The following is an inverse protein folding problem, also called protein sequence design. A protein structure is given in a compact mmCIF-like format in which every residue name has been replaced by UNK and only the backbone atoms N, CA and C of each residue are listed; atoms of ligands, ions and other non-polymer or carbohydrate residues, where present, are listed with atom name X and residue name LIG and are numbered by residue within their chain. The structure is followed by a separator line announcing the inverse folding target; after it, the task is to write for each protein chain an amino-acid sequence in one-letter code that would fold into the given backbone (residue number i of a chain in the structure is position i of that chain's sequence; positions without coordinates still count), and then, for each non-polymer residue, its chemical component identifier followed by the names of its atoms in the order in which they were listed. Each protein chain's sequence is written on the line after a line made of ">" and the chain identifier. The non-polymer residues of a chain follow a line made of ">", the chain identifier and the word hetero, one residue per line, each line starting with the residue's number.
data_IF_724428090009
#
_entry.id   IF_724428090009
#
_cell.length_a   1.000
_cell.length_b   1.000
_cell.length_c   1.000
_cell.angle_alpha   90.00
_cell.angle_beta   90.00
_cell.angle_gamma   90.00
#
_symmetry.space_group_name_H-M   'P 1'
#
loop_
_entity.id
_entity.type
_entity.pdbx_description
1 polymer ?
#
# COMPACT_ATOMS: atom_id res chain seq x y z
N UNK A 1 1.19 1.94 -39.63
CA UNK A 1 -0.50 2.72 -39.10
C UNK A 1 0.21 3.37 -37.99
N UNK A 2 -0.18 4.63 -37.75
CA UNK A 2 0.18 5.86 -37.42
C UNK A 2 -1.12 6.23 -36.21
N UNK A 3 -1.07 6.46 -35.16
CA UNK A 3 -2.18 6.69 -34.02
C UNK A 3 -1.49 7.98 -32.76
N UNK A 4 -2.36 8.84 -32.69
CA UNK A 4 -2.03 10.03 -31.95
C UNK A 4 -3.01 10.27 -31.14
N UNK A 5 -2.91 9.71 -29.53
CA UNK A 5 -3.26 10.00 -28.35
C UNK A 5 -3.79 11.39 -28.03
N UNK A 6 -5.15 11.37 -28.01
CA UNK A 6 -6.12 12.83 -28.11
C UNK A 6 -5.71 13.39 -26.85
N UNK A 7 -4.78 12.70 -25.28
CA UNK A 7 -5.31 12.99 -24.26
C UNK A 7 -3.91 13.93 -23.89
N UNK A 8 -2.72 12.73 -24.60
CA UNK A 8 -1.17 13.70 -23.84
C UNK A 8 -0.63 13.33 -25.73
N UNK A 9 -1.19 13.22 -26.60
CA UNK A 9 -0.23 13.59 -27.82
C UNK A 9 0.70 12.48 -28.93
N UNK A 10 0.84 11.60 -27.85
CA UNK A 10 2.00 10.18 -27.78
C UNK A 10 1.66 9.63 -29.11
N UNK A 11 2.45 9.37 -29.69
CA UNK A 11 2.71 8.60 -31.40
C UNK A 11 2.80 6.98 -31.20
N UNK A 12 1.79 6.51 -31.82
CA UNK A 12 1.86 5.15 -32.11
C UNK A 12 2.01 4.74 -33.10
N UNK A 13 3.01 4.25 -33.58
CA UNK A 13 3.69 3.71 -35.28
C UNK A 13 3.58 2.24 -34.77
N UNK A 14 2.98 1.39 -35.89
CA UNK A 14 2.85 -0.27 -36.65
C UNK A 14 2.59 -0.56 -37.71
N UNK A 15 3.38 -1.28 -37.77
CA UNK A 15 3.21 -2.38 -39.46
C UNK A 15 1.81 -2.99 -39.35
N UNK A 16 1.41 -3.33 -38.64
CA UNK A 16 -0.01 -4.54 -38.44
C UNK A 16 -0.94 -3.71 -37.60
N UNK A 17 -2.02 -3.53 -38.11
CA UNK A 17 -3.18 -3.00 -37.72
C UNK A 17 -3.69 -3.76 -36.20
N UNK A 18 -3.55 -5.27 -36.01
CA UNK A 18 -4.16 -5.83 -34.56
C UNK A 18 -3.41 -5.27 -33.23
N UNK A 19 -1.94 -5.35 -33.93
CA UNK A 19 -0.88 -5.41 -32.95
C UNK A 19 -1.11 -3.28 -32.73
N UNK A 20 -0.93 -2.42 -33.55
CA UNK A 20 -0.91 -0.87 -33.45
C UNK A 20 -2.66 -0.68 -32.27
N UNK A 21 -3.67 -1.19 -32.22
CA UNK A 21 -5.07 -1.72 -31.45
C UNK A 21 -4.73 -1.62 -30.36
N UNK A 22 -3.97 -3.06 -30.45
CA UNK A 22 -3.93 -3.77 -28.91
C UNK A 22 -3.01 -2.50 -28.13
N UNK A 23 -1.87 -1.91 -28.89
CA UNK A 23 -0.90 -0.51 -28.42
C UNK A 23 -1.78 0.71 -28.11
N UNK A 24 -2.72 0.79 -28.76
CA UNK A 24 -3.42 2.14 -28.24
C UNK A 24 -4.63 1.48 -27.10
N UNK A 25 -4.97 0.66 -26.59
CA UNK A 25 -5.71 -0.03 -25.42
C UNK A 25 -4.68 -0.03 -24.25
N UNK A 26 -3.64 -0.36 -24.06
CA UNK A 26 -2.42 -0.39 -22.96
C UNK A 26 -2.23 1.19 -23.05
N UNK A 27 -2.17 1.68 -23.87
CA UNK A 27 -1.44 2.88 -24.27
C UNK A 27 -3.06 4.41 -23.17
N UNK A 28 -4.13 3.91 -23.56
CA UNK A 28 -5.25 4.32 -23.25
C UNK A 28 -5.39 4.13 -21.69
N UNK A 29 -5.02 2.99 -21.23
CA UNK A 29 -5.26 2.41 -20.02
C UNK A 29 -4.66 2.75 -18.90
N UNK A 30 -2.80 3.01 -19.41
CA UNK A 30 -1.81 3.93 -19.01
C UNK A 30 -1.51 5.32 -18.96
N UNK A 31 -2.61 6.29 -19.99
CA UNK A 31 -1.99 7.02 -19.87
C UNK A 31 -2.29 7.88 -18.83
N UNK A 32 -2.22 8.41 -17.60
CA UNK A 32 -1.25 9.13 -17.16
C UNK A 32 -1.96 10.49 -17.21
N UNK A 33 -1.86 11.24 -18.08
CA UNK A 33 -2.84 12.86 -18.48
C UNK A 33 -4.27 12.05 -18.77
N UNK A 34 -4.65 11.61 -19.18
CA UNK A 34 -6.09 10.77 -19.41
C UNK A 34 -6.96 11.14 -17.99
N UNK A 35 -5.63 9.83 -17.04
CA UNK A 35 -6.27 9.73 -15.33
C UNK A 35 -6.75 10.74 -14.80
N UNK A 36 -5.18 12.40 -15.37
CA UNK A 36 -5.63 13.00 -14.48
C UNK A 36 -7.22 14.29 -14.72
N UNK A 37 -7.68 13.75 -15.78
CA UNK A 37 -8.36 14.84 -16.43
C UNK A 37 -9.79 14.40 -15.22
N UNK A 38 -9.97 13.07 -15.21
CA UNK A 38 -11.03 12.63 -14.58
C UNK A 38 -11.67 12.64 -13.08
N UNK A 39 -10.29 13.52 -12.52
CA UNK A 39 -10.52 14.10 -11.30
C UNK A 39 -10.91 15.47 -10.91
N UNK A 40 -11.91 15.96 -10.97
CA UNK A 40 -12.61 17.06 -11.19
C UNK A 40 -14.11 16.86 -10.26
N UNK A 41 -14.22 17.18 -9.12
CA UNK A 41 -14.94 16.87 -8.56
C UNK A 41 -16.40 17.43 -8.73
N UNK A 42 -17.58 17.27 -9.13
CA UNK A 42 -18.47 17.74 -9.73
C UNK A 42 -19.37 18.81 -8.23
N UNK A 43 -19.60 19.30 -8.56
CA UNK A 43 -20.31 20.15 -6.78
C UNK A 43 -21.83 19.53 -6.53
N UNK A 44 -22.15 18.97 -5.59
CA UNK A 44 -23.25 18.41 -5.13
C UNK A 44 -24.24 19.58 -4.83
N UNK A 45 -25.17 20.20 -4.87
CA UNK A 45 -26.44 21.08 -4.34
C UNK A 45 -27.12 20.61 -3.14
N UNK A 46 -27.21 20.81 -2.20
CA UNK A 46 -28.32 20.10 -1.11
C UNK A 46 -29.94 20.83 -1.33
N UNK A 47 -30.18 19.27 -1.42
CA UNK A 47 -31.56 19.19 -0.91
C UNK A 47 -32.08 19.16 0.46
N UNK A 48 -32.97 19.71 0.99
CA UNK A 48 -33.81 20.22 1.75
C UNK A 48 -34.35 19.14 2.29
N UNK A 49 -34.55 18.78 3.70
CA UNK A 49 -35.69 18.61 4.35
C UNK A 49 -37.00 18.82 4.00
N UNK A 50 -38.22 18.49 3.73
CA UNK A 50 -39.18 17.27 5.61
C UNK A 50 -40.40 16.54 5.10
N UNK A 51 -41.24 15.72 5.49
CA UNK A 51 -41.80 14.48 6.43
C UNK A 51 -42.62 13.85 5.68
N UNK A 52 -42.58 12.57 6.16
CA UNK A 52 -43.56 11.94 6.81
C UNK A 52 -45.11 11.69 6.52
N UNK A 53 -45.75 10.79 5.60
CA UNK A 53 -46.90 10.59 5.40
C UNK A 53 -47.05 8.82 5.02
N UNK A 54 -47.23 7.92 5.59
CA UNK A 54 -48.02 6.41 5.23
C UNK A 54 -49.79 6.70 4.73
N UNK A 55 -49.79 5.70 3.84
CA UNK A 55 -51.03 4.47 4.74
C UNK A 55 -50.51 3.36 4.38
N UNK A 56 -51.12 2.70 5.22
CA UNK A 56 -51.06 0.97 4.80
C UNK A 56 -51.81 0.22 3.69
N UNK A 57 -51.74 -1.08 3.41
CA UNK A 57 -52.66 -2.27 3.58
C UNK A 57 -51.90 -3.36 2.80
N UNK A 58 -52.08 -4.36 3.98
CA UNK A 58 -52.32 -6.01 3.59
C UNK A 58 -51.54 -6.80 2.29
N UNK A 59 -51.24 -8.20 2.97
CA UNK A 59 -51.48 -8.88 3.06
C UNK A 59 -50.33 -10.40 2.81
N UNK A 60 -49.53 -10.84 3.85
CA UNK A 60 -50.01 -11.93 4.97
C UNK A 60 -49.44 -13.57 4.03
N UNK A 61 -48.91 -14.17 4.57
CA UNK A 61 -49.04 -15.55 5.05
C UNK A 61 -47.30 -16.25 5.98
N UNK A 62 -47.18 -16.29 6.94
CA UNK A 62 -46.13 -17.38 7.72
C UNK A 62 -46.86 -18.42 7.80
N UNK A 63 -46.61 -19.97 7.94
CA UNK A 63 -46.25 -20.09 9.66
C UNK A 63 -44.54 -20.71 9.61
N UNK A 64 -43.82 -20.23 11.30
CA UNK A 64 -43.61 -20.58 12.26
C UNK A 64 -43.05 -21.86 12.34
N UNK A 65 -41.63 -21.63 13.27
CA UNK A 65 -41.26 -22.42 14.32
C UNK A 65 -40.71 -21.64 15.45
N UNK A 66 -40.54 -21.75 16.56
CA UNK A 66 -40.29 -21.12 17.89
C UNK A 66 -38.41 -22.10 17.98
N UNK A 67 -37.33 -21.05 18.58
CA UNK A 67 -37.77 -20.75 20.02
C UNK A 67 -36.00 -20.50 20.23
N UNK A 68 -36.37 -19.78 21.68
CA UNK A 68 -35.74 -18.97 22.82
C UNK A 68 -34.26 -18.27 22.37
N UNK A 69 -34.17 -17.25 22.38
CA UNK A 69 -32.80 -16.17 23.32
C UNK A 69 -32.66 -16.71 24.80
N UNK A 70 -31.48 -17.08 24.80
CA UNK A 70 -30.64 -15.23 25.60
C UNK A 70 -29.24 -15.84 25.45
N UNK A 71 -28.66 -14.31 25.87
CA UNK A 71 -27.22 -13.49 25.97
C UNK A 71 -26.32 -14.68 26.55
N UNK A 72 -25.47 -14.83 25.67
CA UNK A 72 -23.90 -14.96 26.24
C UNK A 72 -22.69 -13.86 25.79
N UNK A 73 -22.47 -13.49 26.49
CA UNK A 73 -21.19 -12.78 26.66
C UNK A 73 -19.85 -13.47 25.86
N UNK A 74 -19.35 -12.73 24.40
CA UNK A 74 -18.16 -13.51 24.59
C UNK A 74 -16.99 -12.11 24.29
N UNK A 75 -16.59 -11.65 25.36
CA UNK A 75 -15.08 -11.72 25.04
C UNK A 75 -14.35 -10.98 24.40
N UNK A 76 -14.63 -9.51 24.41
CA UNK A 76 -13.24 -8.82 23.61
C UNK A 76 -11.49 -9.25 24.00
N UNK A 77 -11.22 -10.12 23.41
CA UNK A 77 -9.93 -10.20 23.92
C UNK A 77 -9.58 -9.02 22.70
N UNK A 78 -8.79 -8.17 23.59
CA UNK A 78 -7.65 -7.63 22.75
C UNK A 78 -6.78 -7.92 22.17
N UNK A 79 -6.81 -7.74 21.00
CA UNK A 79 -5.78 -8.05 19.97
C UNK A 79 -4.60 -7.50 20.56
N UNK A 80 -3.81 -8.65 20.71
CA UNK A 80 -2.59 -8.10 21.45
C UNK A 80 -1.90 -7.40 20.74
N UNK A 81 -1.59 -5.71 21.08
CA UNK A 81 -1.17 -5.25 19.80
C UNK A 81 0.42 -5.78 19.98
N UNK A 82 0.22 -5.41 18.58
CA UNK A 82 1.85 -5.91 18.24
C UNK A 82 3.18 -5.26 18.09
N UNK A 83 3.11 -4.41 19.42
CA UNK A 83 4.36 -3.29 19.47
C UNK A 83 5.37 -3.43 19.88
N UNK A 84 6.42 -4.37 19.61
CA UNK A 84 7.59 -4.94 20.23
C UNK A 84 8.52 -3.60 20.40
N UNK A 85 9.56 -3.73 21.17
CA UNK A 85 10.47 -2.73 21.22
C UNK A 85 10.76 -1.46 20.18
N UNK A 86 10.52 -0.19 20.53
CA UNK A 86 10.86 0.94 19.94
C UNK A 86 12.45 1.03 20.47
N UNK A 87 13.11 1.67 19.74
CA UNK A 87 14.59 2.24 20.16
C UNK A 87 15.20 3.49 19.00
N UNK A 88 14.58 3.65 18.10
CA UNK A 88 14.72 4.21 17.40
C UNK A 88 13.44 5.38 17.20
N UNK A 89 13.91 6.80 17.00
CA UNK A 89 13.17 8.32 16.55
C UNK A 89 12.90 8.28 14.68
N UNK A 90 11.79 8.73 14.81
CA UNK A 90 11.17 8.83 12.95
C UNK A 90 11.30 10.22 13.29
N UNK A 91 11.48 11.14 14.21
CA UNK A 91 11.72 12.82 14.23
C UNK A 91 13.19 12.95 14.39
N UNK A 92 13.52 13.69 13.51
CA UNK A 92 14.86 14.40 13.50
C UNK A 92 15.07 15.82 12.77
N UNK A 93 17.08 16.16 12.39
CA UNK A 93 16.89 17.22 11.69
C UNK A 93 17.05 16.71 10.29
N UNK A 94 16.96 15.41 9.84
CA UNK A 94 17.97 15.24 8.20
C UNK A 94 16.90 15.72 7.28
N UNK A 95 17.25 16.79 6.51
CA UNK A 95 16.40 17.35 5.60
C UNK A 95 16.97 17.20 4.29
N UNK A 96 18.37 17.17 4.56
CA UNK A 96 19.63 17.59 4.02
C UNK A 96 19.35 15.81 2.51
N UNK A 97 18.88 14.99 2.60
CA UNK A 97 18.65 13.87 1.95
C UNK A 97 17.98 13.98 0.69
N UNK A 98 18.16 13.43 -0.30
CA UNK A 98 17.28 12.76 -1.57
C UNK A 98 16.92 11.65 -1.72
N UNK A 99 15.77 11.72 -2.40
CA UNK A 99 15.00 10.48 -2.97
C UNK A 99 16.59 9.12 -3.71
N UNK A 100 16.72 7.97 -3.16
CA UNK A 100 17.70 7.17 -3.60
C UNK A 100 16.86 5.81 -4.61
N UNK A 101 17.62 5.87 -5.69
CA UNK A 101 16.99 5.18 -6.75
C UNK A 101 17.53 3.28 -6.81
N UNK A 102 17.02 2.65 -7.60
CA UNK A 102 17.28 1.51 -7.64
C UNK A 102 16.59 0.25 -6.71
N UNK A 103 16.72 -0.90 -7.02
CA UNK A 103 16.33 -2.23 -6.14
C UNK A 103 17.17 -1.79 -4.52
N UNK A 104 16.39 -2.50 -3.82
CA UNK A 104 17.22 -2.94 -2.63
C UNK A 104 18.58 -3.75 -2.46
N UNK A 105 19.60 -3.33 -1.77
CA UNK A 105 20.76 -4.31 -2.03
C UNK A 105 20.42 -5.49 -1.31
N UNK A 106 20.39 -6.34 -2.16
CA UNK A 106 20.45 -7.60 -1.45
C UNK A 106 21.71 -8.55 -0.26
N UNK A 107 22.44 -7.78 0.08
CA UNK A 107 23.30 -7.78 0.82
C UNK A 107 23.67 -7.05 2.12
N UNK A 108 22.78 -6.05 1.93
CA UNK A 108 22.55 -5.34 2.90
C UNK A 108 23.05 -5.82 4.48
N UNK A 109 22.47 -6.97 4.54
CA UNK A 109 22.68 -7.45 5.98
C UNK A 109 24.04 -7.37 6.26
N UNK A 110 25.36 -7.57 5.38
CA UNK A 110 26.47 -7.68 5.70
C UNK A 110 27.49 -6.66 5.71
N UNK A 111 26.74 -5.42 5.03
CA UNK A 111 26.99 -4.29 4.79
C UNK A 111 26.75 -2.71 5.59
N UNK A 112 25.65 -3.46 6.22
CA UNK A 112 24.79 -2.27 7.30
C UNK A 112 24.98 -2.74 8.68
N UNK A 113 25.25 -1.91 9.75
CA UNK A 113 25.05 -1.94 10.92
C UNK A 113 23.32 -1.89 11.30
N UNK A 114 22.95 -2.71 11.99
CA UNK A 114 21.79 -2.51 13.00
C UNK A 114 21.77 -1.27 13.91
N UNK A 115 20.57 -0.21 13.17
CA UNK A 115 20.92 0.87 14.22
C UNK A 115 20.05 1.08 15.77
N UNK A 116 18.36 -0.15 15.39
CA UNK A 116 17.93 -0.08 16.33
C UNK A 116 16.23 -1.11 16.04
N UNK A 117 15.75 -0.72 16.41
CA UNK A 117 14.69 -1.26 16.06
C UNK A 117 13.03 -0.81 16.27
N UNK A 118 11.62 -0.63 15.72
CA UNK A 118 10.45 0.31 15.94
C UNK A 118 9.53 -1.18 15.85
N UNK A 119 8.62 -0.96 16.71
CA UNK A 119 7.92 -2.10 17.23
C UNK A 119 8.18 -3.43 17.11
N UNK A 120 9.58 -3.42 17.25
CA UNK A 120 10.12 -5.29 17.12
C UNK A 120 10.72 -5.26 15.56
N UNK A 121 10.35 -4.64 15.03
CA UNK A 121 11.23 -4.58 13.22
C UNK A 121 12.67 -4.13 13.17
N UNK A 122 13.11 -5.02 12.90
CA UNK A 122 14.87 -3.96 13.46
C UNK A 122 15.24 -3.64 11.68
N UNK A 123 15.96 -2.27 12.52
CA UNK A 123 16.20 -0.93 11.44
C UNK A 123 17.69 -1.24 11.24
N UNK A 124 18.01 -0.76 9.75
CA UNK A 124 19.52 -1.03 9.28
C UNK A 124 19.68 0.39 9.15
N UNK A 125 20.87 0.93 9.11
CA UNK A 125 21.22 1.95 9.15
C UNK A 125 21.66 2.53 7.82
N UNK A 126 22.29 3.53 7.71
CA UNK A 126 21.91 4.73 8.44
C UNK A 126 20.89 5.18 8.49
N UNK A 127 20.62 6.33 9.96
CA UNK A 127 18.95 6.60 9.87
C UNK A 127 19.22 8.06 10.56
N UNK A 128 18.86 9.20 9.95
CA UNK A 128 18.81 10.62 10.18
C UNK A 128 17.33 10.76 9.65
N UNK A 129 16.55 10.74 10.72
CA UNK A 129 14.85 10.99 10.33
C UNK A 129 14.92 12.74 9.83
N UNK A 130 13.83 13.35 9.20
CA UNK A 130 13.09 12.29 8.27
C UNK A 130 13.49 11.89 7.03
N UNK A 131 14.39 12.74 6.63
CA UNK A 131 15.06 12.26 5.30
C UNK A 131 15.72 11.13 5.03
N UNK A 132 16.55 10.39 5.93
CA UNK A 132 17.09 9.62 5.66
C UNK A 132 16.47 7.71 6.63
N UNK A 133 16.03 6.77 6.43
CA UNK A 133 15.43 6.24 7.04
C UNK A 133 15.83 4.62 7.03
N UNK A 134 16.95 4.46 6.21
CA UNK A 134 17.19 3.11 5.92
C UNK A 134 16.59 1.84 5.50
N UNK A 135 17.19 0.75 5.70
CA UNK A 135 16.28 -0.46 5.82
C UNK A 135 15.66 -1.38 7.06
N UNK A 136 14.53 -1.83 6.95
CA UNK A 136 13.66 -2.00 7.57
C UNK A 136 13.16 -3.54 7.89
N UNK A 137 13.44 -4.55 8.33
CA UNK A 137 12.27 -6.14 8.31
C UNK A 137 13.95 -7.26 8.88
N UNK A 138 13.60 -8.19 8.96
CA UNK A 138 14.74 -9.28 8.70
C UNK A 138 14.21 -10.42 7.82
N UNK A 139 13.02 -11.11 7.92
CA UNK A 139 12.83 -11.62 7.04
C UNK A 139 11.94 -10.80 5.55
N UNK A 140 11.14 -10.07 5.97
CA UNK A 140 10.57 -9.56 5.28
C UNK A 140 11.15 -7.79 5.11
N UNK A 141 12.24 -7.40 4.22
CA UNK A 141 12.69 -6.39 4.41
C UNK A 141 12.19 -5.72 3.09
N UNK A 142 12.20 -3.86 3.67
CA UNK A 142 11.77 -2.97 2.85
C UNK A 142 12.50 -1.60 3.36
N UNK A 143 13.63 -0.79 1.93
CA UNK A 143 14.14 0.14 2.14
C UNK A 143 13.03 1.30 1.81
N UNK A 144 13.40 1.97 2.92
CA UNK A 144 12.02 2.93 3.23
C UNK A 144 13.03 4.15 2.43
N UNK A 145 14.28 4.33 2.26
CA UNK A 145 15.07 5.37 1.60
C UNK A 145 14.54 5.25 -0.19
N UNK A 146 14.89 4.17 -0.83
CA UNK A 146 13.82 3.91 -1.93
C UNK A 146 12.74 3.98 -2.23
N UNK A 147 11.86 3.67 -1.02
CA UNK A 147 10.35 3.35 -1.83
C UNK A 147 9.82 4.35 -1.59
N UNK A 148 8.46 4.69 -2.91
CA UNK A 148 7.53 5.40 -3.30
C UNK A 148 6.36 5.73 -2.47
N UNK A 149 6.13 4.50 -1.95
CA UNK A 149 4.53 4.44 -1.59
C UNK A 149 3.47 4.24 -2.36
N UNK A 150 4.04 3.03 -3.61
CA UNK A 150 3.12 2.97 -4.47
C UNK A 150 2.25 1.77 -3.92
N UNK A 151 2.08 1.04 -2.77
CA UNK A 151 1.48 0.57 -2.34
C UNK A 151 1.22 -1.46 -2.83
N UNK A 152 1.61 -1.11 -4.26
CA UNK A 152 1.51 -2.87 -4.98
C UNK A 152 1.59 -4.55 -4.10
N UNK A 153 2.68 -3.95 -3.10
CA UNK A 153 3.45 -4.99 -2.14
C UNK A 153 2.13 -5.34 -1.21
N UNK A 154 1.17 -4.19 -0.59
CA UNK A 154 0.29 -4.36 0.30
C UNK A 154 -0.87 -5.37 -0.46
N UNK A 155 -0.99 -4.95 -1.86
CA UNK A 155 -2.26 -5.47 -2.62
C UNK A 155 -2.16 -6.53 -2.27
N UNK A 156 -0.54 -7.22 -2.98
CA UNK A 156 -0.40 -8.89 -3.26
C UNK A 156 -0.20 -9.08 -2.13
N UNK A 157 -0.19 -9.05 -0.89
CA UNK A 157 0.08 -9.48 0.20
C UNK A 157 -1.18 -10.25 0.48
N UNK A 158 -0.84 -11.77 0.69
CA UNK A 158 -2.08 -12.69 0.47
C UNK A 158 -2.54 -12.91 2.06
N UNK A 159 -1.22 -12.55 3.24
CA UNK A 159 -1.28 -12.98 4.40
C UNK A 159 -1.76 -11.34 5.31
N UNK A 160 -1.41 -10.13 4.68
CA UNK A 160 -1.54 -8.48 4.60
C UNK A 160 -0.44 -8.61 5.99
N UNK A 161 1.33 -8.94 5.62
CA UNK A 161 2.04 -8.20 5.98
C UNK A 161 2.34 -6.69 6.52
N UNK A 162 2.11 -6.21 5.62
CA UNK A 162 2.18 -4.72 5.94
C UNK A 162 0.88 -4.10 6.31
N UNK A 163 1.29 -2.78 7.25
CA UNK A 163 0.64 -1.80 7.11
C UNK A 163 0.64 -0.73 6.87
N UNK A 164 0.32 0.74 6.72
CA UNK A 164 0.67 2.37 5.91
C UNK A 164 1.31 2.67 7.81
N UNK A 165 2.73 3.07 7.51
CA UNK A 165 3.45 3.97 8.43
C UNK A 165 3.40 5.42 7.71
N UNK A 166 3.17 6.23 8.55
CA UNK A 166 3.66 7.64 8.47
C UNK A 166 5.22 8.19 8.69
N UNK A 167 5.80 8.63 7.44
CA UNK A 167 6.92 9.21 7.10
C UNK A 167 7.11 10.76 7.06
N UNK A 168 6.26 11.56 7.93
CA UNK A 168 6.42 13.13 6.70
C UNK A 168 7.19 13.74 6.19
N UNK A 169 7.85 14.27 5.50
CA UNK A 169 8.88 15.10 4.87
C UNK A 169 10.26 13.99 4.41
N UNK A 170 10.16 13.00 4.33
CA UNK A 170 10.81 11.95 3.74
C UNK A 170 10.96 11.93 1.97
N UNK A 171 11.49 12.32 1.17
CA UNK A 171 12.25 12.87 -0.17
C UNK A 171 11.56 11.87 -1.01
N UNK A 172 11.59 10.54 -0.62
CA UNK A 172 11.11 9.39 -1.16
C UNK A 172 9.34 9.60 -1.28
N UNK A 173 8.95 9.71 -0.26
CA UNK A 173 7.43 9.49 -0.02
C UNK A 173 6.94 9.82 1.59
N UNK A 174 6.06 10.37 1.88
CA UNK A 174 5.33 10.50 3.10
C UNK A 174 4.60 9.75 4.21
N UNK A 175 4.88 8.28 3.17
CA UNK A 175 4.31 7.01 4.03
C UNK A 175 4.83 6.02 3.60
N UNK A 176 5.66 5.10 4.43
CA UNK A 176 5.83 3.39 4.02
C UNK A 176 5.33 2.68 4.44
N UNK A 177 5.24 1.04 3.08
CA UNK A 177 4.70 0.09 4.20
C UNK A 177 5.48 -0.75 5.33
N UNK A 178 4.98 -0.80 6.49
CA UNK A 178 5.56 -1.30 7.56
C UNK A 178 5.10 -2.54 7.87
N UNK A 179 6.06 -3.78 7.40
CA UNK A 179 5.97 -5.14 7.96
C UNK A 179 5.90 -5.39 9.63
N UNK A 180 4.85 -4.72 10.25
CA UNK A 180 4.72 -5.34 11.15
C UNK A 180 4.48 -7.00 11.55
N UNK A 181 3.62 -7.72 10.43
CA UNK A 181 3.84 -9.08 10.75
C UNK A 181 4.46 -9.70 9.59
N UNK A 182 5.87 -8.93 9.99
CA UNK A 182 6.87 -9.98 9.13
C UNK A 182 6.72 -11.74 9.27
N UNK A 183 6.50 -12.02 10.47
CA UNK A 183 6.72 -13.42 10.81
C UNK A 183 5.32 -13.90 10.11
N UNK A 184 4.53 -13.42 9.73
CA UNK A 184 3.17 -14.14 9.12
C UNK A 184 3.32 -14.49 7.73
N UNK A 185 4.89 -13.91 7.27
CA UNK A 185 5.11 -14.24 5.39
C UNK A 185 5.76 -15.59 5.25
N UNK A 186 4.95 -16.26 4.43
CA UNK A 186 4.53 -17.09 3.36
C UNK A 186 5.86 -17.12 2.41
N UNK A 187 6.40 -16.32 2.05
CA UNK A 187 7.78 -16.26 1.42
C UNK A 187 7.40 -16.39 -0.22
N UNK A 188 6.36 -16.17 -0.53
CA UNK A 188 5.17 -16.03 -1.91
C UNK A 188 6.16 -15.54 -2.73
N UNK A 189 6.93 -14.37 -2.45
CA UNK A 189 7.71 -13.21 -3.37
C UNK A 189 6.74 -12.66 -4.02
N UNK A 190 5.83 -12.46 -4.08
CA UNK A 190 5.17 -11.26 -4.91
C UNK A 190 5.02 -9.99 -4.24
N UNK A 191 5.28 -9.37 -3.42
CA UNK A 191 5.65 -8.33 -2.98
C UNK A 191 7.12 -7.68 -3.45
N UNK A 192 7.87 -8.75 -3.49
CA UNK A 192 9.39 -8.69 -4.12
C UNK A 192 9.04 -8.03 -5.74
N UNK A 193 8.12 -8.73 -6.99
CA UNK A 193 8.23 -8.61 -7.84
C UNK A 193 7.16 -7.78 -8.28
N UNK A 194 6.16 -7.58 -7.53
CA UNK A 194 5.11 -5.98 -7.85
C UNK A 194 5.34 -4.76 -7.46
N UNK A 195 6.90 -4.32 -6.84
CA UNK A 195 7.28 -3.26 -6.70
C UNK A 195 7.78 -2.57 -7.10
N UNK A 196 7.60 -1.45 -7.95
CA UNK A 196 8.27 -0.94 -9.37
C UNK A 196 9.37 -0.34 -8.68
N UNK A 197 10.45 0.50 -8.20
CA UNK A 197 11.21 0.27 -7.37
C UNK A 197 12.33 -1.12 -7.11
N UNK A 198 11.51 -2.06 -6.67
CA UNK A 198 12.20 -3.24 -6.01
C UNK A 198 12.88 -3.15 -4.77
N UNK A 199 12.26 -2.02 -4.33
CA UNK A 199 12.74 -1.61 -2.83
C UNK A 199 12.44 -2.67 -1.77
N UNK A 200 11.77 -4.22 -2.03
CA UNK A 200 11.61 -5.09 -1.16
C UNK A 200 12.22 -6.59 -1.09
N UNK A 201 13.39 -7.12 -0.04
CA UNK A 201 13.54 -8.16 -0.48
C UNK A 201 12.92 -8.76 0.86
N UNK A 202 13.15 -10.58 0.32
CA UNK A 202 12.74 -11.32 1.35
C UNK A 202 13.45 -12.61 1.29
N UNK A 203 13.87 -12.72 2.39
CA UNK A 203 14.78 -13.75 3.17
C UNK A 203 14.15 -14.88 3.88
N UNK A 204 14.37 -15.81 2.86
CA UNK A 204 13.66 -17.01 3.48
C UNK A 204 14.47 -17.60 4.67
N UNK A 205 13.74 -18.10 5.73
CA UNK A 205 14.41 -19.02 6.93
C UNK A 205 15.51 -20.10 6.39
N UNK A 206 16.83 -19.68 6.37
CA UNK A 206 17.84 -20.94 6.24
C UNK A 206 18.54 -21.02 5.13
N UNK A 207 18.52 -18.98 4.74
CA UNK A 207 19.29 -18.55 3.33
C UNK A 207 19.86 -17.51 4.36
#
# INVERSE_FOLDING_TARGET
>A
MEYICESCGTLLIHSNQITLDSMKDVHDQLCSVKRQNIATPIPQAPQKAIPNAQPSLSNTQSPSQATSSPSSQQSTTAASSPGGQTTISLTGNGTSYSKIEGPIDPEFKTKRQVTGSFQGIKVWGPVDAPGQLGIWGTEVTVDFDICVADGACIEACPVNVYEWLDTPGHPASEKKPFMIREKDCIFCMACENVCPPQCVKIFQKGQ
#
